data_IF_978098001966
#
_entry.id   IF_978098001966
#
_cell.length_a   1.000
_cell.length_b   1.000
_cell.length_c   1.000
_cell.angle_alpha   90.00
_cell.angle_beta   90.00
_cell.angle_gamma   90.00
#
_symmetry.space_group_name_H-M   'P 1'
#
loop_
_entity.id
_entity.type
_entity.pdbx_description
1 polymer ?
#
# COMPACT_ATOMS: atom_id res chain seq x y z
N UNK A 1 18.01 26.91 -9.56
CA UNK A 1 17.46 25.70 -10.10
C UNK A 1 16.93 25.30 -9.45
N UNK A 2 15.55 25.44 -10.06
CA UNK A 2 14.46 25.35 -8.99
C UNK A 2 13.79 24.31 -9.55
N UNK A 3 14.45 22.94 -8.66
CA UNK A 3 13.55 21.39 -8.69
C UNK A 3 12.56 21.25 -8.01
N UNK A 4 11.15 21.62 -7.97
CA UNK A 4 10.17 21.78 -7.46
C UNK A 4 10.18 20.45 -7.25
N UNK A 5 9.75 19.06 -8.49
CA UNK A 5 9.76 17.73 -8.10
C UNK A 5 10.77 16.86 -8.68
N UNK A 6 10.81 15.92 -7.79
CA UNK A 6 11.84 14.69 -7.90
C UNK A 6 11.50 13.13 -7.97
N UNK A 7 11.06 13.10 -9.11
CA UNK A 7 11.04 11.61 -9.10
C UNK A 7 12.66 10.66 -9.23
N UNK A 8 12.86 9.96 -7.92
CA UNK A 8 14.14 9.14 -8.25
C UNK A 8 14.19 7.34 -8.37
N UNK A 9 14.04 7.48 -9.85
CA UNK A 9 13.59 6.21 -10.52
C UNK A 9 14.63 5.61 -11.15
N UNK A 10 16.27 4.66 -10.29
CA UNK A 10 16.87 4.32 -11.00
C UNK A 10 16.36 2.39 -10.91
N UNK A 11 17.49 2.07 -12.11
CA UNK A 11 17.03 0.93 -12.57
C UNK A 11 18.18 0.14 -12.21
N UNK A 12 18.57 -0.04 -11.08
CA UNK A 12 19.74 -0.87 -10.58
C UNK A 12 20.57 -0.83 -8.87
N UNK A 13 20.38 -1.76 -8.71
CA UNK A 13 20.27 -2.25 -7.41
C UNK A 13 22.27 -2.53 -7.16
N UNK A 14 22.76 -1.05 -6.45
CA UNK A 14 24.19 -1.24 -5.89
C UNK A 14 23.66 -0.59 -4.19
N UNK A 15 24.81 -1.27 -3.45
CA UNK A 15 24.63 -0.80 -1.90
C UNK A 15 25.57 0.26 -2.01
N UNK A 16 25.58 1.41 -2.64
CA UNK A 16 25.94 2.88 -2.83
C UNK A 16 24.36 3.70 -2.90
N UNK A 17 23.20 2.67 -3.07
CA UNK A 17 21.90 3.77 -3.24
C UNK A 17 21.23 4.69 -2.46
N UNK A 18 21.43 4.09 -1.31
CA UNK A 18 21.13 5.63 -0.19
C UNK A 18 21.74 6.32 0.03
N UNK A 19 22.87 6.42 -0.18
CA UNK A 19 24.19 7.58 0.35
C UNK A 19 23.61 8.87 -0.86
N UNK A 20 23.33 8.10 -2.34
CA UNK A 20 23.16 9.01 -3.26
C UNK A 20 21.50 9.71 -3.24
N UNK A 21 21.07 8.80 -2.75
CA UNK A 21 19.42 9.40 -2.78
C UNK A 21 19.93 10.40 -1.18
N UNK A 22 19.89 10.12 0.06
CA UNK A 22 20.75 11.27 0.79
C UNK A 22 21.21 12.53 0.70
N UNK A 23 22.20 12.24 -0.40
CA UNK A 23 23.08 13.51 -0.66
C UNK A 23 21.96 14.36 -2.04
N UNK A 24 21.37 13.42 -2.80
CA UNK A 24 20.22 14.68 -3.56
C UNK A 24 19.14 15.17 -2.80
N UNK A 25 18.61 14.57 -1.70
CA UNK A 25 17.51 15.26 -1.03
C UNK A 25 18.19 16.71 -0.47
N UNK A 26 19.51 16.45 0.24
CA UNK A 26 20.30 17.45 0.71
C UNK A 26 20.34 18.56 -0.33
N UNK A 27 20.69 18.28 -1.74
CA UNK A 27 20.94 19.01 -2.21
C UNK A 27 19.78 20.27 -2.85
N UNK A 28 18.34 19.70 -2.58
CA UNK A 28 17.40 20.39 -3.03
C UNK A 28 16.44 20.91 -1.57
N UNK A 29 16.60 22.29 -1.81
CA UNK A 29 16.60 23.48 -0.85
C UNK A 29 14.53 22.90 -0.38
N UNK A 30 14.16 23.08 -1.67
CA UNK A 30 12.19 22.81 -1.47
C UNK A 30 11.81 21.80 -2.63
N UNK A 31 11.74 20.33 -1.38
CA UNK A 31 11.21 18.64 -1.96
C UNK A 31 9.75 18.93 -1.91
N UNK A 32 9.21 19.05 -2.76
CA UNK A 32 7.42 19.56 -3.08
C UNK A 32 6.89 17.37 -2.75
N UNK A 33 7.70 17.11 -3.60
CA UNK A 33 7.28 15.24 -4.28
C UNK A 33 8.70 14.60 -3.77
N UNK A 34 8.33 13.01 -3.23
CA UNK A 34 9.69 12.61 -3.01
C UNK A 34 8.85 11.21 -3.07
N UNK A 35 9.02 10.71 -3.93
CA UNK A 35 9.05 8.89 -4.42
C UNK A 35 10.28 8.08 -4.48
N UNK A 36 10.33 7.48 -3.61
CA UNK A 36 11.33 6.07 -4.00
C UNK A 36 10.98 4.60 -4.11
N UNK A 37 11.24 4.17 -4.97
CA UNK A 37 11.08 2.90 -5.46
C UNK A 37 12.14 1.69 -4.92
N UNK A 38 13.41 1.88 -3.76
CA UNK A 38 13.62 0.80 -3.34
C UNK A 38 14.01 1.30 -1.95
N UNK A 39 13.58 0.77 -0.96
CA UNK A 39 13.75 1.12 0.57
C UNK A 39 14.48 0.01 0.62
N UNK A 40 15.65 -0.02 0.80
CA UNK A 40 16.71 -1.34 1.22
C UNK A 40 16.28 -1.80 2.96
N UNK A 41 16.41 -2.49 3.44
CA UNK A 41 16.54 -3.18 5.00
C UNK A 41 16.30 -1.73 6.20
N UNK A 42 16.82 -0.54 5.49
CA UNK A 42 17.28 -0.05 6.56
C UNK A 42 17.20 1.59 6.08
N UNK A 43 15.69 2.20 6.11
CA UNK A 43 15.45 3.62 5.37
C UNK A 43 15.81 4.61 6.58
N UNK A 44 16.22 3.92 7.69
CA UNK A 44 16.19 4.86 9.24
C UNK A 44 17.33 5.93 8.36
N UNK A 45 18.32 5.99 7.63
CA UNK A 45 19.36 7.58 8.17
C UNK A 45 18.55 7.78 7.03
N UNK A 46 17.32 7.82 5.94
CA UNK A 46 16.67 9.19 4.63
C UNK A 46 15.78 9.32 6.08
N UNK A 47 15.19 9.46 6.90
CA UNK A 47 14.11 10.14 7.84
C UNK A 47 14.99 11.26 8.17
N UNK A 48 15.87 11.34 8.70
CA UNK A 48 16.31 12.84 9.07
C UNK A 48 16.46 13.98 7.66
N UNK A 49 17.09 13.43 6.71
CA UNK A 49 16.67 14.36 5.40
C UNK A 49 15.74 14.52 5.23
N UNK A 50 14.60 13.57 5.02
CA UNK A 50 12.98 13.79 4.23
C UNK A 50 12.77 14.83 5.51
N UNK A 51 13.16 14.57 7.03
CA UNK A 51 12.00 15.60 7.68
C UNK A 51 12.62 17.16 7.37
N UNK A 52 14.01 17.32 6.89
CA UNK A 52 14.14 18.40 6.79
C UNK A 52 13.72 19.27 5.44
N UNK A 53 13.04 18.74 4.43
CA UNK A 53 11.58 19.36 3.92
C UNK A 53 10.34 19.74 4.42
N UNK A 54 10.44 19.13 5.68
CA UNK A 54 8.87 19.87 6.32
C UNK A 54 8.22 20.73 5.76
N UNK A 55 8.46 21.66 5.52
CA UNK A 55 7.97 22.73 4.96
C UNK A 55 7.11 22.77 3.54
N UNK A 56 8.34 21.93 2.95
CA UNK A 56 7.56 22.00 1.32
C UNK A 56 6.52 20.54 0.67
N UNK A 57 7.83 19.59 1.73
CA UNK A 57 7.06 17.88 1.44
C UNK A 57 5.55 17.85 0.82
N UNK A 58 4.88 17.61 0.13
CA UNK A 58 3.25 17.49 -0.14
C UNK A 58 3.32 15.98 -0.17
N UNK A 59 3.93 15.34 -1.11
CA UNK A 59 4.10 13.87 -1.04
C UNK A 59 5.23 13.50 -0.85
N UNK A 60 5.05 11.87 -0.49
CA UNK A 60 6.22 10.90 -0.06
C UNK A 60 5.31 9.53 -0.54
N UNK A 61 5.84 8.86 -1.15
CA UNK A 61 5.55 7.32 -1.59
C UNK A 61 7.13 6.71 -1.99
N UNK A 62 6.84 5.89 -0.49
CA UNK A 62 7.31 4.23 -0.63
C UNK A 62 7.41 3.16 -1.31
N UNK A 63 7.28 2.51 -2.55
CA UNK A 63 6.92 2.25 -3.63
C UNK A 63 7.68 0.58 -3.02
N UNK A 64 6.82 -0.14 -2.99
CA UNK A 64 7.69 -1.86 -2.84
C UNK A 64 8.69 -2.07 -3.78
N UNK A 65 9.29 -2.41 -3.38
CA UNK A 65 10.90 -3.12 -3.92
C UNK A 65 10.66 -4.54 -4.54
N UNK A 66 11.11 -4.81 -5.57
CA UNK A 66 11.37 -6.39 -6.12
C UNK A 66 11.92 -7.79 -5.68
N UNK A 67 12.59 -6.78 -4.14
CA UNK A 67 13.54 -7.79 -3.58
C UNK A 67 12.70 -8.18 -2.09
N UNK A 68 13.87 -9.29 -1.55
CA UNK A 68 13.14 -10.28 -0.54
C UNK A 68 12.72 -9.63 0.71
N UNK A 69 13.34 -8.47 0.87
CA UNK A 69 13.04 -7.42 2.55
C UNK A 69 11.55 -6.78 1.88
N UNK A 70 10.54 -6.93 2.68
CA UNK A 70 9.17 -6.37 2.83
C UNK A 70 9.56 -5.89 4.25
N UNK A 71 9.40 -4.54 4.45
CA UNK A 71 9.87 -3.85 5.68
C UNK A 71 8.15 -2.58 5.98
N UNK A 72 6.96 -3.26 6.13
CA UNK A 72 6.48 -2.74 6.63
C UNK A 72 6.89 -1.28 7.70
N UNK A 73 5.82 -0.05 7.13
CA UNK A 73 6.53 0.93 7.81
C UNK A 73 5.30 1.01 9.38
N UNK A 74 5.92 0.78 10.37
CA UNK A 74 5.88 0.84 11.50
C UNK A 74 4.80 1.92 12.38
N UNK A 75 3.38 1.32 12.84
CA UNK A 75 2.73 2.53 13.68
C UNK A 75 3.42 3.75 13.91
N UNK A 76 4.32 3.79 15.00
CA UNK A 76 5.32 4.82 15.55
C UNK A 76 5.93 5.36 14.21
N UNK A 77 6.79 5.29 13.31
CA UNK A 77 6.86 5.83 11.98
C UNK A 77 5.85 6.89 11.19
N UNK A 78 4.57 6.01 11.04
CA UNK A 78 3.44 6.83 10.59
C UNK A 78 3.17 8.20 11.62
N UNK A 79 3.73 7.93 13.17
CA UNK A 79 3.02 9.05 14.08
C UNK A 79 4.02 10.15 13.64
N UNK A 80 5.52 9.53 13.68
CA UNK A 80 6.13 10.82 13.45
C UNK A 80 6.39 11.46 12.45
N UNK A 81 6.26 10.94 10.98
CA UNK A 81 5.65 11.43 9.71
C UNK A 81 4.66 12.39 9.97
N UNK A 82 3.42 12.04 10.82
CA UNK A 82 1.99 12.99 10.87
C UNK A 82 2.44 14.13 12.07
N UNK A 83 3.70 13.68 12.92
CA UNK A 83 3.68 15.05 13.53
C UNK A 83 4.80 16.28 12.85
N UNK A 84 5.55 15.63 11.83
CA UNK A 84 6.85 16.22 11.30
C UNK A 84 6.87 16.42 10.08
N UNK A 85 5.68 16.30 9.32
CA UNK A 85 5.10 16.83 8.00
C UNK A 85 3.99 16.80 7.96
N UNK A 86 3.79 18.15 8.30
CA UNK A 86 2.19 18.73 8.47
C UNK A 86 1.95 18.89 7.40
N UNK A 87 2.63 19.31 6.44
CA UNK A 87 2.11 19.38 4.55
C UNK A 87 1.96 18.66 3.82
N UNK A 88 1.99 17.15 4.44
CA UNK A 88 1.89 16.46 3.53
C UNK A 88 0.07 15.89 3.55
N UNK A 89 0.12 15.89 1.92
CA UNK A 89 -1.41 15.64 1.45
C UNK A 89 -1.41 14.32 0.95
N UNK A 90 -0.02 13.60 0.35
CA UNK A 90 -0.17 12.21 -0.19
C UNK A 90 0.61 11.31 0.41
N UNK A 91 0.16 10.26 0.62
CA UNK A 91 1.48 9.33 1.73
C UNK A 91 1.00 7.87 0.93
N UNK A 92 2.28 7.35 0.40
CA UNK A 92 2.44 5.92 -0.43
C UNK A 92 3.30 5.36 0.82
N UNK A 93 2.88 3.97 1.66
CA UNK A 93 3.67 3.43 2.66
C UNK A 93 3.67 1.89 2.34
N UNK A 94 4.22 0.92 2.22
CA UNK A 94 4.37 -0.87 2.45
C UNK A 94 3.72 -1.13 3.75
N UNK A 95 2.51 -1.59 4.05
CA UNK A 95 1.76 -2.20 5.11
C UNK A 95 1.72 -3.82 5.32
N UNK A 96 2.21 -4.55 6.49
CA UNK A 96 2.33 -5.69 6.62
C UNK A 96 0.37 -6.58 6.29
N UNK A 97 0.18 -7.19 5.70
CA UNK A 97 -0.92 -8.19 5.98
C UNK A 97 -1.76 -8.44 6.87
N UNK A 98 -0.42 -8.91 7.88
CA UNK A 98 -1.12 -9.50 9.50
C UNK A 98 -1.63 -7.54 10.37
N UNK A 99 -1.30 -6.59 9.57
CA UNK A 99 -1.24 -5.31 10.13
C UNK A 99 -2.88 -4.16 9.51
N UNK A 100 -3.19 -4.67 8.44
CA UNK A 100 -4.02 -5.06 7.23
C UNK A 100 -5.08 -5.58 7.66
N UNK A 101 -5.44 -6.35 8.47
CA UNK A 101 -6.06 -7.65 8.49
C UNK A 101 -6.51 -6.70 10.31
N UNK A 102 -5.69 -6.87 11.22
CA UNK A 102 -5.58 -6.30 12.67
C UNK A 102 -6.60 -5.14 12.13
N UNK A 103 -6.12 -3.97 11.64
CA UNK A 103 -7.08 -3.09 11.59
C UNK A 103 -8.43 -3.48 11.33
N UNK A 104 -8.78 -4.29 11.01
CA UNK A 104 -10.47 -4.82 10.64
C UNK A 104 -11.31 -5.29 11.76
N UNK A 105 -10.12 -6.51 12.57
CA UNK A 105 -10.43 -7.44 13.98
C UNK A 105 -10.57 -6.23 14.49
N UNK A 106 -10.01 -4.90 15.08
CA UNK A 106 -10.22 -4.20 16.37
C UNK A 106 -12.19 -3.62 16.59
N UNK A 107 -12.98 -3.85 15.18
CA UNK A 107 -14.00 -3.29 15.22
C UNK A 107 -14.98 -4.63 15.43
N UNK A 108 -14.45 -5.74 15.93
CA UNK A 108 -15.12 -7.15 16.05
C UNK A 108 -15.10 -7.65 17.81
N UNK A 109 -14.38 -6.91 18.39
CA UNK A 109 -14.03 -7.77 19.88
C UNK A 109 -14.06 -6.56 20.66
N UNK A 110 -15.38 -6.55 21.51
CA UNK A 110 -15.50 -5.83 22.86
C UNK A 110 -14.30 -5.52 24.10
N UNK A 111 -13.79 -5.08 24.36
CA UNK A 111 -12.38 -4.12 24.59
C UNK A 111 -12.49 -4.67 26.12
N UNK A 112 -10.88 -5.60 26.52
CA UNK A 112 -11.01 -5.92 27.69
C UNK A 112 -10.03 -4.84 28.00
N UNK A 113 -10.21 -4.47 29.27
CA UNK A 113 -9.89 -3.33 30.44
C UNK A 113 -8.00 -3.34 30.81
N UNK A 114 -7.17 -2.83 30.59
CA UNK A 114 -6.26 -3.25 30.89
C UNK A 114 -4.72 -3.54 29.95
N UNK A 115 -5.51 -4.29 28.82
CA UNK A 115 -4.48 -4.62 27.51
C UNK A 115 -4.18 -3.39 26.73
N UNK A 116 -2.33 -3.77 26.47
CA UNK A 116 -1.66 -2.20 25.57
C UNK A 116 -2.41 -2.23 24.63
N UNK A 117 -2.63 -1.66 23.70
CA UNK A 117 -3.62 -1.89 22.40
C UNK A 117 -2.48 -1.60 21.13
N UNK A 118 -1.76 -2.42 20.55
CA UNK A 118 -1.01 -2.41 19.75
C UNK A 118 -1.42 -1.63 18.55
N UNK A 119 -1.57 -0.02 18.01
CA UNK A 119 -2.05 0.16 16.88
C UNK A 119 -1.78 0.15 15.58
N UNK A 120 -2.70 -0.15 15.02
CA UNK A 120 -1.81 -0.69 13.36
C UNK A 120 -1.21 0.77 12.39
N UNK A 121 -0.82 0.45 11.82
CA UNK A 121 0.00 1.56 10.92
C UNK A 121 -1.65 2.29 10.24
N UNK A 122 -2.40 1.65 9.81
CA UNK A 122 -3.51 2.12 9.33
C UNK A 122 -4.39 3.13 10.56
N UNK A 123 -4.17 2.72 11.91
CA UNK A 123 -5.01 3.65 12.66
C UNK A 123 -4.10 5.00 13.04
N UNK A 124 -2.58 4.53 13.30
CA UNK A 124 -1.93 6.11 12.83
C UNK A 124 -2.39 6.65 11.46
N UNK A 125 -2.29 6.32 10.24
CA UNK A 125 -2.82 6.90 9.11
C UNK A 125 -4.36 7.63 9.19
N UNK A 126 -5.69 7.19 9.75
CA UNK A 126 -6.67 7.97 9.74
C UNK A 126 -6.63 8.95 10.94
N UNK A 127 -5.82 9.10 11.55
CA UNK A 127 -5.39 9.84 12.98
C UNK A 127 -5.11 11.68 11.92
N UNK A 128 -4.17 11.33 11.11
CA UNK A 128 -3.67 12.31 10.14
C UNK A 128 -4.17 13.39 9.37
N UNK A 129 -4.83 14.29 10.18
CA UNK A 129 -5.85 15.68 9.76
C UNK A 129 -5.19 16.42 7.84
N UNK A 130 -4.47 16.25 7.95
CA UNK A 130 -3.90 17.04 6.17
C UNK A 130 -3.70 16.06 5.24
N UNK A 131 -4.12 14.60 5.49
CA UNK A 131 -3.90 14.01 4.38
C UNK A 131 -4.92 13.50 3.86
N UNK A 132 -4.81 13.49 2.22
CA UNK A 132 -5.75 13.77 1.22
C UNK A 132 -5.90 11.82 0.36
N UNK A 133 -4.87 11.68 0.17
CA UNK A 133 -4.57 10.42 -0.93
C UNK A 133 -3.43 9.54 0.12
N UNK A 134 -4.06 8.21 -0.03
CA UNK A 134 -3.06 6.91 0.47
C UNK A 134 -3.07 6.49 -0.37
N UNK A 135 -1.88 5.62 -0.83
CA UNK A 135 -1.53 4.29 -1.68
C UNK A 135 -1.10 3.15 -0.07
N UNK A 136 -1.74 2.33 -0.24
CA UNK A 136 -0.93 1.18 0.70
C UNK A 136 -0.76 -0.24 -0.36
N UNK A 137 0.78 -0.33 0.04
CA UNK A 137 1.09 -1.78 -0.60
C UNK A 137 1.24 -2.68 0.04
N UNK A 138 0.19 -3.73 -0.08
CA UNK A 138 0.15 -5.03 0.95
C UNK A 138 0.38 -6.28 0.13
N UNK A 139 1.86 -6.87 1.02
CA UNK A 139 2.04 -7.33 0.08
C UNK A 139 1.58 -8.58 1.20
N UNK A 140 1.18 -9.64 -0.17
CA UNK A 140 0.81 -11.63 0.03
C UNK A 140 1.59 -12.34 -0.01
N UNK A 141 1.81 -13.41 1.18
CA UNK A 141 2.62 -14.07 1.36
C UNK A 141 2.81 -14.80 0.09
N UNK A 142 4.17 -15.98 0.21
CA UNK A 142 4.49 -17.17 -1.35
C UNK A 142 3.51 -17.74 -0.32
N UNK A 143 3.32 -18.25 0.54
CA UNK A 143 2.77 -19.26 1.01
C UNK A 143 1.06 -19.31 0.90
N UNK A 144 0.52 -20.12 1.27
CA UNK A 144 -1.00 -20.53 0.77
C UNK A 144 -1.60 -19.64 1.71
N UNK A 145 -2.98 -18.51 1.60
CA UNK A 145 -3.63 -17.91 2.20
C UNK A 145 -5.31 -17.76 1.81
N UNK A 146 -5.76 -16.88 2.42
CA UNK A 146 -7.27 -16.95 2.06
C UNK A 146 -6.94 -15.92 0.74
N UNK A 147 -5.89 -14.81 0.90
CA UNK A 147 -5.79 -14.17 -0.68
C UNK A 147 -5.80 -14.82 -1.96
N UNK A 148 -4.45 -15.79 -1.61
CA UNK A 148 -4.03 -16.63 -2.87
C UNK A 148 -3.57 -18.06 -2.39
N UNK A 149 -3.51 -18.65 -3.89
CA UNK A 149 -3.14 -20.12 -3.45
C UNK A 149 -1.42 -19.99 -3.29
N UNK A 150 -1.12 -21.25 -2.85
CA UNK A 150 0.58 -21.32 -2.75
C UNK A 150 1.22 -20.83 -3.76
N UNK A 151 2.54 -20.15 -3.74
CA UNK A 151 3.07 -20.10 -5.22
C UNK A 151 3.87 -21.04 -5.38
N UNK A 152 4.00 -21.77 -6.41
CA UNK A 152 4.86 -23.51 -6.42
C UNK A 152 5.81 -22.92 -7.94
N UNK A 153 6.95 -22.93 -7.48
CA UNK A 153 7.63 -22.91 -8.73
C UNK A 153 8.20 -24.28 -9.45
N UNK A 154 8.21 -23.95 -10.64
CA UNK A 154 8.85 -25.38 -11.38
C UNK A 154 10.10 -24.92 -11.99
N UNK A 155 11.04 -25.53 -12.38
CA UNK A 155 12.07 -25.59 -13.05
C UNK A 155 12.08 -24.95 -14.31
N UNK A 156 10.98 -24.96 -14.92
CA UNK A 156 10.87 -24.87 -16.35
C UNK A 156 9.68 -23.27 -16.51
N UNK A 157 9.54 -22.61 -15.31
CA UNK A 157 8.86 -21.15 -15.17
C UNK A 157 7.33 -21.53 -16.32
N UNK A 158 6.99 -23.05 -16.42
CA UNK A 158 5.81 -23.37 -16.64
C UNK A 158 4.40 -23.28 -15.88
N UNK A 159 4.54 -23.21 -14.51
CA UNK A 159 3.32 -22.93 -13.66
C UNK A 159 2.89 -22.09 -13.60
N UNK A 160 1.90 -21.17 -13.65
CA UNK A 160 0.97 -19.93 -13.69
C UNK A 160 1.13 -20.16 -12.65
N UNK A 161 1.08 -18.94 -12.03
CA UNK A 161 1.26 -18.03 -10.59
C UNK A 161 -0.62 -18.24 -9.92
N UNK A 162 -0.66 -18.45 -8.65
CA UNK A 162 -2.06 -18.93 -8.44
C UNK A 162 -2.72 -17.61 -8.47
N UNK A 163 -3.46 -17.23 -9.23
CA UNK A 163 -4.41 -15.67 -9.12
C UNK A 163 -5.03 -15.51 -7.65
N UNK A 164 -5.09 -13.84 -7.25
CA UNK A 164 -5.44 -13.26 -6.15
C UNK A 164 -6.69 -13.72 -6.32
N UNK A 165 -7.23 -13.56 -5.50
CA UNK A 165 -8.72 -13.89 -4.97
C UNK A 165 -9.75 -12.54 -5.19
N UNK A 166 -10.10 -12.12 -5.64
CA UNK A 166 -10.93 -10.96 -5.90
C UNK A 166 -11.40 -10.06 -4.31
N UNK A 167 -12.53 -11.28 -4.48
CA UNK A 167 -13.88 -11.19 -3.30
C UNK A 167 -12.60 -10.93 -1.83
N UNK A 168 -11.73 -11.49 -1.42
CA UNK A 168 -11.27 -11.71 -0.07
C UNK A 168 -10.54 -9.99 -0.36
N UNK A 169 -9.80 -9.42 -1.16
CA UNK A 169 -9.30 -8.70 -1.39
C UNK A 169 -9.68 -7.08 -1.48
N UNK A 170 -11.15 -7.38 -2.21
CA UNK A 170 -11.86 -6.14 -1.85
C UNK A 170 -12.84 -6.06 -0.98
N UNK A 171 -12.84 -7.04 -0.50
CA UNK A 171 -13.54 -7.04 1.53
C UNK A 171 -12.08 -6.40 2.31
N UNK A 172 -11.53 -6.82 2.18
CA UNK A 172 -9.75 -5.58 2.94
C UNK A 172 -9.85 -4.93 2.90
N UNK A 173 -10.09 -4.12 1.33
CA UNK A 173 -9.72 -2.99 0.90
C UNK A 173 -11.19 -2.08 1.21
N UNK A 174 -12.74 -2.61 1.12
CA UNK A 174 -13.43 -1.91 1.73
C UNK A 174 -13.32 -1.72 3.12
N UNK A 175 -12.89 -2.83 3.82
CA UNK A 175 -12.95 -2.32 5.27
C UNK A 175 -11.59 -1.56 5.77
N UNK A 176 -10.52 -1.44 5.13
CA UNK A 176 -9.67 -0.63 5.40
C UNK A 176 -10.38 0.77 5.03
N UNK A 177 -10.90 0.97 4.07
CA UNK A 177 -11.37 2.59 3.67
C UNK A 177 -12.31 3.18 4.57
N UNK A 178 -13.19 2.34 4.93
CA UNK A 178 -14.01 2.25 5.95
C UNK A 178 -13.51 2.89 7.35
N UNK A 179 -12.53 2.46 7.99
CA UNK A 179 -12.06 2.84 8.81
C UNK A 179 -11.45 4.43 8.58
N UNK A 180 -11.12 4.78 7.30
CA UNK A 180 -10.73 6.49 6.79
C UNK A 180 -11.86 7.11 7.16
N UNK A 181 -13.29 6.66 6.71
CA UNK A 181 -14.73 7.15 6.80
C UNK A 181 -15.25 7.49 7.91
N UNK A 182 -14.97 6.03 9.36
CA UNK A 182 -15.46 6.43 10.79
C UNK A 182 -14.88 7.26 11.27
N UNK A 183 -13.45 7.55 10.48
CA UNK A 183 -12.78 7.96 12.15
C UNK A 183 -13.07 9.51 11.53
N UNK A 184 -13.56 10.12 12.44
CA UNK A 184 -14.63 11.40 12.18
C UNK A 184 -15.02 12.31 11.24
N UNK A 185 -15.98 12.85 11.23
CA UNK A 185 -17.13 13.15 9.77
C UNK A 185 -15.99 14.27 9.24
N UNK A 186 -14.91 14.50 9.59
CA UNK A 186 -13.90 15.53 8.98
C UNK A 186 -12.62 15.36 8.32
N UNK A 187 -12.47 14.19 8.15
CA UNK A 187 -11.07 13.27 7.20
C UNK A 187 -11.30 14.00 6.11
N UNK A 188 -10.14 14.85 6.27
CA UNK A 188 -9.65 15.38 4.05
C UNK A 188 -9.38 14.45 3.53
N UNK A 189 -9.87 13.03 3.66
CA UNK A 189 -9.46 11.91 2.34
C UNK A 189 -10.04 11.84 1.32
N UNK A 190 -9.30 12.11 0.49
CA UNK A 190 -10.36 12.39 -0.99
C UNK A 190 -10.08 10.99 -1.57
N UNK A 191 -8.90 10.39 -1.37
CA UNK A 191 -8.57 9.17 -2.08
C UNK A 191 -7.63 8.02 -1.54
N UNK A 192 -7.97 6.48 -1.44
CA UNK A 192 -7.31 5.72 -0.68
C UNK A 192 -7.07 4.58 -2.03
N UNK A 193 -5.65 4.06 -2.24
CA UNK A 193 -4.95 2.93 -2.67
C UNK A 193 -4.92 2.08 -2.37
N UNK A 194 -5.20 0.92 -3.00
CA UNK A 194 -4.60 -0.09 -2.07
C UNK A 194 -4.05 -1.11 -3.62
N UNK A 195 -2.94 -1.44 -2.90
CA UNK A 195 -2.14 -2.60 -3.66
C UNK A 195 -1.82 -3.93 -3.60
N UNK A 196 -2.26 -4.53 -4.11
CA UNK A 196 -2.12 -6.20 -3.69
C UNK A 196 -1.05 -6.41 -4.44
N UNK A 197 0.50 -7.01 -3.72
CA UNK A 197 1.90 -7.36 -4.24
C UNK A 197 2.17 -8.91 -3.80
N UNK A 198 2.41 -9.48 -4.92
CA UNK A 198 2.89 -11.07 -4.72
C UNK A 198 4.37 -11.01 -5.22
N UNK A 199 5.24 -11.31 -4.81
CA UNK A 199 6.69 -11.82 -5.37
C UNK A 199 6.16 -13.19 -5.61
N UNK A 200 6.72 -13.26 -6.89
CA UNK A 200 6.97 -14.37 -7.53
C UNK A 200 8.48 -14.55 -7.69
N UNK A 201 8.94 -16.06 -7.91
CA UNK A 201 10.42 -16.67 -8.58
C UNK A 201 9.72 -16.89 -9.99
N UNK A 202 10.84 -16.35 -10.94
CA UNK A 202 11.49 -17.08 -12.06
C UNK A 202 11.89 -18.53 -11.76
N UNK A 203 12.42 -19.28 -12.84
CA UNK A 203 12.87 -20.59 -12.72
C UNK A 203 14.41 -19.84 -12.33
N UNK A 204 15.20 -20.65 -11.34
CA UNK A 204 16.90 -20.07 -11.22
C UNK A 204 16.63 -19.23 -10.40
N UNK A 205 15.80 -18.49 -9.61
CA UNK A 205 15.72 -17.52 -8.42
C UNK A 205 15.80 -15.92 -9.10
N UNK A 206 15.75 -15.98 -10.26
CA UNK A 206 14.98 -14.72 -10.87
C UNK A 206 13.81 -13.90 -10.29
N UNK A 207 14.06 -13.02 -10.01
CA UNK A 207 13.07 -12.63 -9.13
C UNK A 207 12.12 -11.94 -10.21
N UNK A 208 10.57 -11.55 -10.15
CA UNK A 208 9.51 -11.29 -10.89
C UNK A 208 8.42 -10.75 -9.59
N UNK A 209 8.39 -9.71 -9.73
CA UNK A 209 6.87 -9.48 -8.94
C UNK A 209 6.18 -9.34 -9.81
N UNK A 210 4.79 -10.51 -9.95
CA UNK A 210 3.55 -9.86 -10.46
C UNK A 210 2.16 -8.83 -9.67
N UNK A 211 2.97 -7.26 -10.07
CA UNK A 211 2.20 -6.54 -9.52
C UNK A 211 0.65 -6.71 -9.77
N UNK A 212 0.43 -7.35 -9.31
CA UNK A 212 -1.51 -7.23 -9.46
C UNK A 212 -2.25 -5.99 -8.46
N UNK A 213 -2.17 -5.35 -9.46
CA UNK A 213 -3.03 -3.84 -8.51
C UNK A 213 -4.59 -4.03 -8.71
N UNK A 214 -5.14 -4.14 -7.61
CA UNK A 214 -6.49 -3.84 -7.10
C UNK A 214 -6.85 -2.25 -6.54
N UNK A 215 -7.08 -1.09 -7.16
CA UNK A 215 -6.78 0.08 -6.36
C UNK A 215 -8.55 0.14 -6.64
N UNK A 216 -8.83 0.42 -4.85
CA UNK A 216 -10.30 0.75 -4.58
C UNK A 216 -10.04 2.83 -4.31
N UNK A 217 -10.79 3.57 -5.28
CA UNK A 217 -10.61 5.07 -5.25
C UNK A 217 -12.45 5.18 -4.49
N UNK A 218 -12.36 6.23 -3.78
CA UNK A 218 -13.33 6.66 -3.22
C UNK A 218 -13.14 8.08 -2.93
N UNK A 219 -14.37 8.92 -3.60
CA UNK A 219 -14.84 10.62 -3.70
C UNK A 219 -15.49 10.70 -3.47
N UNK A 220 -15.86 12.14 -2.81
CA UNK A 220 -17.53 12.67 -2.85
C UNK A 220 -18.41 12.52 -3.65
N UNK A 221 -18.40 11.68 -4.48
CA UNK A 221 -19.25 11.77 -6.12
C UNK A 221 -19.59 9.78 -5.71
N UNK A 222 -19.04 8.97 -5.00
CA UNK A 222 -18.79 7.60 -4.74
C UNK A 222 -17.81 6.76 -4.90
N UNK A 223 -17.87 5.83 -5.12
CA UNK A 223 -16.76 4.71 -5.34
C UNK A 223 -16.47 4.23 -7.30
N UNK A 224 -15.04 4.63 -7.25
CA UNK A 224 -14.37 4.30 -8.52
C UNK A 224 -13.66 2.97 -8.25
N UNK A 225 -14.09 2.06 -8.53
CA UNK A 225 -13.15 0.62 -8.68
C UNK A 225 -12.70 0.68 -10.39
N UNK A 226 -10.96 0.71 -9.64
CA UNK A 226 -10.34 -0.42 -11.00
C UNK A 226 -9.93 -0.81 -10.72
N UNK A 227 -10.02 -2.32 -11.01
CA UNK A 227 -9.49 -3.33 -11.15
C UNK A 227 -8.70 -3.64 -12.18
N UNK A 228 -6.90 -3.21 -11.82
CA UNK A 228 -6.26 -3.26 -13.00
C UNK A 228 -5.94 -4.55 -14.03
N UNK A 229 -6.02 -4.16 -15.48
CA UNK A 229 -5.84 -5.56 -16.12
C UNK A 229 -5.06 -7.05 -16.03
N UNK A 230 -3.95 -6.76 -14.65
CA UNK A 230 -3.54 -7.84 -14.44
C UNK A 230 -4.31 -8.77 -13.47
N UNK A 231 -5.55 -8.84 -13.05
CA UNK A 231 -6.38 -9.58 -12.80
C UNK A 231 -6.60 -10.63 -13.74
N UNK A 232 -6.71 -10.10 -14.96
CA UNK A 232 -6.65 -11.54 -16.03
C UNK A 232 -5.99 -12.28 -16.16
N UNK A 233 -6.40 -13.74 -15.51
CA UNK A 233 -6.73 -14.75 -16.31
C UNK A 233 -7.68 -13.99 -17.32
N UNK A 234 -7.43 -14.85 -19.05
CA UNK A 234 -8.06 -14.80 -19.93
C UNK A 234 -9.45 -14.59 -19.52
N UNK A 235 -10.32 -13.65 -19.81
CA UNK A 235 -11.51 -13.36 -19.89
C UNK A 235 -12.22 -14.42 -20.19
N UNK A 236 -11.85 -15.13 -20.65
CA UNK A 236 -12.66 -16.27 -21.19
C UNK A 236 -12.46 -17.79 -20.17
N UNK A 237 -11.53 -17.67 -19.32
CA UNK A 237 -11.25 -18.37 -18.06
C UNK A 237 -12.09 -17.91 -17.03
N UNK A 238 -12.17 -16.72 -16.57
CA UNK A 238 -13.14 -16.28 -15.87
C UNK A 238 -14.46 -16.60 -15.68
N UNK A 239 -14.85 -17.66 -15.16
CA UNK A 239 -16.28 -18.07 -15.22
C UNK A 239 -17.52 -17.16 -14.66
N UNK A 240 -18.60 -17.02 -15.29
CA UNK A 240 -19.34 -16.48 -14.95
C UNK A 240 -20.16 -16.40 -13.81
N UNK A 241 -19.66 -16.96 -13.03
CA UNK A 241 -20.00 -16.94 -11.34
C UNK A 241 -19.13 -15.97 -10.63
N UNK A 242 -17.83 -15.76 -11.35
CA UNK A 242 -16.98 -14.65 -10.57
C UNK A 242 -17.40 -13.26 -11.30
N UNK A 243 -17.93 -13.20 -11.99
CA UNK A 243 -18.50 -11.88 -12.78
C UNK A 243 -19.94 -11.48 -12.20
N UNK A 244 -21.02 -12.27 -11.74
CA UNK A 244 -21.87 -12.65 -11.19
C UNK A 244 -21.52 -12.23 -9.66
N UNK A 245 -20.73 -12.84 -9.05
CA UNK A 245 -20.26 -12.42 -7.39
C UNK A 245 -19.48 -10.85 -7.58
N UNK A 246 -18.74 -10.42 -8.52
CA UNK A 246 -18.51 -8.78 -8.32
C UNK A 246 -19.46 -8.04 -8.72
N UNK A 247 -20.36 -8.33 -9.35
CA UNK A 247 -22.04 -7.27 -9.66
C UNK A 247 -22.92 -7.89 -8.83
N UNK A 248 -23.17 -8.40 -7.87
CA UNK A 248 -23.74 -8.68 -6.48
C UNK A 248 -23.02 -8.38 -5.31
N UNK A 249 -21.56 -8.35 -5.03
CA UNK A 249 -20.97 -7.23 -3.93
C UNK A 249 -21.45 -5.70 -4.76
N UNK A 250 -21.51 -5.20 -6.30
CA UNK A 250 -22.10 -4.01 -6.02
C UNK A 250 -23.51 -4.04 -5.80
N UNK A 251 -24.09 -4.95 -5.99
CA UNK A 251 -25.82 -4.97 -5.69
C UNK A 251 -26.28 -4.74 -4.53
N UNK A 252 -25.27 -5.42 -3.36
CA UNK A 252 -25.36 -5.58 -2.36
C UNK A 252 -25.20 -4.04 -1.34
N UNK A 253 -24.29 -3.47 -1.87
CA UNK A 253 -23.93 -1.72 -1.59
C UNK A 253 -24.52 -0.97 -2.01
N UNK A 254 -25.24 -0.95 -3.64
CA UNK A 254 -26.32 -0.17 -4.23
C UNK A 254 -27.19 -0.31 -3.11
N UNK A 255 -28.19 -1.17 -2.80
CA UNK A 255 -29.11 -1.55 -1.66
C UNK A 255 -28.95 -1.24 -0.41
N UNK A 256 -28.03 -0.64 0.10
CA UNK A 256 -27.42 -0.07 1.54
C UNK A 256 -27.44 1.73 2.08
N UNK A 257 -27.75 2.27 1.33
CA UNK A 257 -28.07 3.37 1.30
C UNK A 257 -29.31 4.23 1.88
#
# INVERSE_FOLDING_TARGET
>A
MDIKSGIVSWPFACADDLGIVHKFIRTIDALEVLSIRTLEEDVSGLWPVIFRQADSLTSLIFRPYHDYNFIAVKPQTVSEIASRLPHLVHLGIDVSLQDAEAALKEVAKPRTPGQPQEESSIDELVKMSGLKEVELFIKLSMESSSFCGRNTFSAAGTTSNPPIKPRVSLRLAQGIFDRFLTHDAQSPIERVSIHFLRNCYEDRGQYSALHSTAWVEMNETGFEKQVDRSWQSDPAEMSSEVWEEIRQADSEFAGGA
#
